data_IF_016710875974
#
_entry.id   IF_016710875974
#
_cell.length_a   1.000
_cell.length_b   1.000
_cell.length_c   1.000
_cell.angle_alpha   90.00
_cell.angle_beta   90.00
_cell.angle_gamma   90.00
#
_symmetry.space_group_name_H-M   'P 1'
#
loop_
_entity.id
_entity.type
_entity.pdbx_description
1 polymer ?
#
# COMPACT_ATOMS: atom_id res chain seq x y z
N UNK A 1 -12.79 -7.34 21.38
CA UNK A 1 -14.19 -7.04 20.94
C UNK A 1 -14.95 -7.67 19.73
N UNK A 2 -15.97 -7.87 19.77
CA UNK A 2 -16.88 -8.54 18.77
C UNK A 2 -16.50 -8.33 17.48
N UNK A 3 -16.64 -9.37 16.34
CA UNK A 3 -16.20 -8.61 15.23
C UNK A 3 -17.16 -7.94 14.60
N UNK A 4 -18.19 -8.45 14.80
CA UNK A 4 -19.26 -7.45 14.56
C UNK A 4 -19.58 -6.25 15.25
N UNK A 5 -19.50 -4.82 14.35
CA UNK A 5 -19.15 -4.03 14.99
C UNK A 5 -20.73 -2.79 14.55
N UNK A 6 -21.87 -2.83 15.66
CA UNK A 6 -22.90 -2.08 14.93
C UNK A 6 -22.77 -0.11 14.68
N UNK A 7 -23.08 0.03 13.40
CA UNK A 7 -22.97 1.58 13.50
C UNK A 7 -23.38 2.14 14.67
N UNK A 8 -23.05 3.11 14.82
CA UNK A 8 -22.66 4.42 15.83
C UNK A 8 -23.62 5.83 14.82
N UNK A 9 -23.15 5.87 13.43
CA UNK A 9 -23.64 7.11 12.68
C UNK A 9 -24.44 6.54 11.70
N UNK A 10 -26.06 6.99 10.95
CA UNK A 10 -26.72 6.86 10.53
C UNK A 10 -25.66 7.02 9.21
N UNK A 11 -25.81 5.59 8.45
CA UNK A 11 -24.70 5.80 7.02
C UNK A 11 -24.07 4.92 7.08
N UNK A 12 -23.11 4.72 5.60
CA UNK A 12 -21.71 3.78 5.83
C UNK A 12 -20.71 4.78 6.19
N UNK A 13 -19.76 4.23 6.85
CA UNK A 13 -18.51 4.84 7.32
C UNK A 13 -17.81 5.98 6.26
N UNK A 14 -17.22 7.08 6.42
CA UNK A 14 -16.96 7.57 5.61
C UNK A 14 -15.46 7.40 4.93
N UNK A 15 -16.22 7.13 3.30
CA UNK A 15 -15.17 6.81 2.15
C UNK A 15 -14.78 7.45 0.96
N UNK A 16 -14.02 7.22 0.33
CA UNK A 16 -13.56 8.15 -1.10
C UNK A 16 -13.37 6.95 -2.29
N UNK A 17 -14.25 7.24 -3.41
CA UNK A 17 -14.19 6.92 -5.08
C UNK A 17 -12.17 6.36 -5.08
N UNK A 18 -12.49 5.35 -5.99
CA UNK A 18 -10.87 5.28 -6.45
C UNK A 18 -10.42 6.49 -7.09
N UNK A 19 -11.14 7.15 -8.50
CA UNK A 19 -11.19 8.38 -8.56
C UNK A 19 -10.89 9.58 -8.21
N UNK A 20 -11.47 9.56 -7.39
CA UNK A 20 -11.14 10.92 -5.93
C UNK A 20 -10.02 10.51 -5.14
N UNK A 21 -9.19 9.39 -4.97
CA UNK A 21 -8.08 8.97 -4.15
C UNK A 21 -7.04 8.82 -5.22
N UNK A 22 -7.36 9.04 -6.59
CA UNK A 22 -6.32 9.18 -7.65
C UNK A 22 -5.54 10.75 -7.68
N UNK A 23 -6.75 11.58 -7.55
CA UNK A 23 -6.64 12.94 -7.74
C UNK A 23 -6.22 13.75 -6.56
N UNK A 24 -6.58 12.92 -5.17
CA UNK A 24 -6.27 13.21 -4.03
C UNK A 24 -4.62 13.04 -3.89
N UNK A 25 -4.05 11.66 -4.34
CA UNK A 25 -2.43 11.61 -4.62
C UNK A 25 -1.87 11.98 -5.60
N UNK A 26 -2.72 12.39 -7.00
CA UNK A 26 -1.53 12.96 -7.70
C UNK A 26 -1.42 14.31 -7.53
N UNK A 27 -1.78 15.04 -6.22
CA UNK A 27 -1.05 16.30 -6.04
C UNK A 27 -0.01 16.05 -4.75
N UNK A 28 0.87 16.60 -4.25
CA UNK A 28 1.91 16.09 -3.60
C UNK A 28 0.72 16.38 -1.93
N UNK A 29 0.00 15.57 -1.17
CA UNK A 29 -1.06 15.90 -0.61
C UNK A 29 -0.04 16.85 0.56
N UNK A 30 -0.75 17.63 1.47
CA UNK A 30 -0.01 17.79 2.87
C UNK A 30 0.06 17.37 3.95
N UNK A 31 -0.89 15.85 4.13
CA UNK A 31 -0.50 14.53 4.67
C UNK A 31 -0.90 13.65 3.93
N UNK A 32 -0.62 12.38 4.05
CA UNK A 32 -1.11 10.87 3.26
C UNK A 32 -1.84 10.66 4.42
N UNK A 33 -2.11 11.06 5.59
CA UNK A 33 -2.39 10.14 6.54
C UNK A 33 -4.02 10.58 6.62
N UNK A 34 -4.10 11.90 6.11
CA UNK A 34 -5.61 12.29 6.06
C UNK A 34 -6.64 11.40 4.67
N UNK A 35 -6.10 10.97 3.93
CA UNK A 35 -6.63 10.52 2.91
C UNK A 35 -7.92 9.31 3.50
N UNK A 36 -8.84 9.38 3.30
CA UNK A 36 -10.13 8.24 3.65
C UNK A 36 -9.81 6.96 2.80
N UNK A 37 -10.47 5.78 3.25
CA UNK A 37 -10.09 4.88 2.95
C UNK A 37 -10.91 4.95 1.44
N UNK A 38 -10.57 3.90 0.71
CA UNK A 38 -11.28 3.86 -0.36
C UNK A 38 -12.67 2.76 -0.92
N UNK A 39 -13.47 3.52 -1.50
CA UNK A 39 -14.24 2.38 -1.07
C UNK A 39 -14.23 1.33 -2.70
N UNK A 40 -13.81 -0.20 -2.36
CA UNK A 40 -13.24 -1.18 -3.75
C UNK A 40 -14.74 -1.88 -4.22
N UNK A 41 -15.76 -1.45 -3.69
CA UNK A 41 -17.46 -2.46 -4.36
C UNK A 41 -18.47 -1.59 -3.50
N UNK A 42 -19.66 -1.08 -4.34
CA UNK A 42 -21.17 -0.65 -3.61
C UNK A 42 -21.71 -1.85 -4.28
N UNK A 43 -22.54 -2.86 -3.51
CA UNK A 43 -24.04 -3.42 -4.05
C UNK A 43 -25.02 -2.81 -3.11
N UNK A 44 -26.15 -2.57 -3.86
CA UNK A 44 -27.40 -2.85 -2.99
C UNK A 44 -28.54 -4.12 -3.28
N UNK A 45 -29.55 -3.73 -2.60
CA UNK A 45 -30.31 -5.31 -2.43
C UNK A 45 -29.65 -6.64 -1.71
N UNK A 46 -28.79 -6.72 -0.99
CA UNK A 46 -28.14 -7.58 -0.57
C UNK A 46 -28.64 -7.86 0.97
N UNK A 47 -28.82 -8.96 0.84
CA UNK A 47 -29.11 -9.80 2.32
C UNK A 47 -27.64 -10.05 3.45
N UNK A 48 -28.12 -10.25 4.84
CA UNK A 48 -27.15 -10.55 4.93
C UNK A 48 -27.75 -11.75 6.69
N UNK A 49 -27.33 -12.45 6.63
CA UNK A 49 -27.21 -13.81 7.47
C UNK A 49 -26.55 -14.08 8.30
N UNK A 50 -26.67 -14.18 9.45
CA UNK A 50 -25.67 -14.47 10.66
C UNK A 50 -25.78 -15.82 11.60
N UNK A 51 -24.83 -16.87 11.52
CA UNK A 51 -24.80 -18.29 13.00
C UNK A 51 -23.75 -18.36 13.46
N UNK A 52 -24.35 -18.18 14.49
CA UNK A 52 -25.20 -17.90 15.23
C UNK A 52 -25.98 -16.53 14.62
N UNK A 53 -27.27 -16.12 15.32
CA UNK A 53 -28.25 -14.77 15.03
C UNK A 53 -27.19 -13.52 15.97
N UNK A 54 -27.07 -12.60 15.43
CA UNK A 54 -26.91 -11.63 16.29
C UNK A 54 -28.27 -10.82 16.39
N UNK A 55 -28.90 -10.67 17.61
CA UNK A 55 -30.10 -10.40 18.37
C UNK A 55 -30.32 -8.85 17.83
N UNK A 56 -29.22 -8.13 17.89
CA UNK A 56 -29.50 -6.21 17.44
C UNK A 56 -29.19 -6.30 16.25
N UNK A 57 -29.42 -7.02 15.00
CA UNK A 57 -28.72 -6.77 13.83
C UNK A 57 -29.90 -7.94 13.14
N UNK A 58 -30.81 -9.04 13.89
CA UNK A 58 -31.55 -9.52 12.71
C UNK A 58 -32.66 -8.90 11.99
N UNK A 59 -32.36 -8.75 11.05
CA UNK A 59 -33.57 -8.35 9.63
C UNK A 59 -34.18 -9.07 8.66
N UNK A 60 -34.75 -9.15 8.38
CA UNK A 60 -34.98 -9.76 7.09
C UNK A 60 -35.01 -8.69 5.72
N UNK A 61 -34.80 -7.35 5.97
CA UNK A 61 -35.02 -6.25 5.09
C UNK A 61 -33.09 -6.53 4.25
N UNK A 62 -33.31 -6.35 3.16
CA UNK A 62 -31.93 -6.24 1.98
C UNK A 62 -31.43 -4.58 2.40
N UNK A 63 -30.39 -4.93 2.12
CA UNK A 63 -29.80 -3.44 2.50
C UNK A 63 -28.43 -3.22 1.56
N UNK A 64 -27.76 -2.37 1.90
CA UNK A 64 -26.28 -1.94 0.77
C UNK A 64 -25.27 -2.34 1.42
N UNK A 65 -24.51 -2.96 0.85
CA UNK A 65 -22.86 -3.39 1.22
C UNK A 65 -21.89 -2.19 0.90
N UNK A 66 -21.28 -2.23 1.68
CA UNK A 66 -19.54 -1.54 0.97
C UNK A 66 -18.56 -1.99 1.24
N UNK A 67 -17.94 -2.35 0.29
CA UNK A 67 -16.27 -3.15 0.63
C UNK A 67 -15.86 -2.04 0.64
N UNK A 68 -15.23 -1.56 2.03
CA UNK A 68 -14.16 -0.15 1.72
C UNK A 68 -12.93 -0.75 2.29
N UNK A 69 -11.29 -0.37 1.99
CA UNK A 69 -10.11 -0.51 1.82
C UNK A 69 -10.31 -0.89 3.55
N UNK A 70 -10.39 -0.39 4.74
CA UNK A 70 -10.72 -0.68 6.00
C UNK A 70 -11.59 -1.50 6.62
N UNK A 71 -12.42 -1.20 6.37
CA UNK A 71 -14.21 -2.18 6.70
C UNK A 71 -15.01 -2.76 5.45
N UNK A 72 -15.25 -3.46 5.73
CA UNK A 72 -16.98 -4.18 5.28
C UNK A 72 -18.14 -3.48 5.97
N UNK A 73 -18.91 -2.71 5.49
CA UNK A 73 -19.73 -2.23 5.92
C UNK A 73 -21.11 -2.50 5.10
N UNK A 74 -22.34 -2.95 6.12
CA UNK A 74 -23.71 -3.14 5.90
C UNK A 74 -24.68 -2.05 6.21
N UNK A 75 -25.76 -1.39 5.35
CA UNK A 75 -26.43 -0.67 6.19
C UNK A 75 -27.79 -0.81 5.41
N UNK A 76 -28.74 -0.99 6.43
CA UNK A 76 -29.95 -1.02 6.02
C UNK A 76 -30.88 0.21 5.25
N UNK A 77 -32.05 0.45 4.90
CA UNK A 77 -32.79 1.36 5.05
C UNK A 77 -33.00 2.09 5.94
N UNK A 78 -33.17 1.73 6.61
CA UNK A 78 -33.35 2.23 8.03
C UNK A 78 -32.41 3.28 8.76
N UNK A 79 -31.18 3.19 7.81
CA UNK A 79 -29.51 3.98 8.40
C UNK A 79 -28.74 3.42 9.75
N UNK A 80 -29.63 2.19 9.50
CA UNK A 80 -28.78 1.14 11.07
C UNK A 80 -28.19 0.62 10.04
N UNK A 81 -26.89 -0.16 10.78
CA UNK A 81 -25.84 -1.19 10.03
C UNK A 81 -24.88 -1.57 10.70
N UNK A 82 -23.82 -2.39 10.13
CA UNK A 82 -22.87 -2.70 10.82
C UNK A 82 -21.32 -2.84 10.09
N UNK A 83 -20.51 -2.58 10.96
CA UNK A 83 -19.27 -2.91 10.27
C UNK A 83 -18.56 -3.97 10.69
N UNK A 84 -17.16 -4.50 9.62
CA UNK A 84 -16.53 -5.68 10.36
C UNK A 84 -14.96 -5.37 9.65
N UNK A 85 -13.99 -5.68 10.57
CA UNK A 85 -12.51 -5.04 9.72
C UNK A 85 -12.16 -6.50 9.33
N UNK A 86 -11.17 -6.52 8.23
CA UNK A 86 -10.74 -7.34 7.30
C UNK A 86 -10.16 -8.47 8.49
N UNK A 87 -8.89 -8.13 9.00
CA UNK A 87 -8.78 -9.32 10.26
C UNK A 87 -9.56 -10.02 10.80
N UNK A 88 -10.82 -9.60 11.29
CA UNK A 88 -11.99 -10.37 11.56
C UNK A 88 -12.60 -11.29 10.55
N UNK A 89 -12.18 -11.39 9.75
CA UNK A 89 -12.78 -11.87 8.63
C UNK A 89 -11.75 -13.40 8.64
N UNK A 90 -11.93 -14.68 8.91
CA UNK A 90 -10.94 -15.53 8.85
C UNK A 90 -10.88 -15.93 7.52
N UNK A 91 -11.92 -16.32 6.92
CA UNK A 91 -12.20 -16.47 5.52
C UNK A 91 -13.42 -16.17 4.29
N UNK A 92 -13.85 -15.89 3.39
CA UNK A 92 -14.39 -15.56 2.73
C UNK A 92 -14.39 -16.81 1.43
N UNK A 93 -15.40 -17.37 0.74
CA UNK A 93 -15.85 -18.24 -0.43
C UNK A 93 -16.93 -17.58 -0.55
N UNK A 94 -17.17 -18.30 -2.11
CA UNK A 94 -18.14 -18.20 -3.13
C UNK A 94 -19.06 -19.27 -2.74
N UNK A 95 -19.84 -19.64 -2.33
CA UNK A 95 -20.81 -20.64 -2.24
C UNK A 95 -22.01 -20.57 -3.74
N UNK A 96 -22.13 -21.63 -4.32
CA UNK A 96 -22.55 -21.90 -5.22
C UNK A 96 -23.77 -23.22 -5.18
N UNK A 97 -24.90 -22.91 -4.92
CA UNK A 97 -25.88 -24.37 -4.78
C UNK A 97 -27.24 -23.74 -5.38
N UNK A 98 -27.76 -24.69 -5.37
CA UNK A 98 -29.47 -24.76 -5.98
C UNK A 98 -30.24 -23.66 -5.60
N UNK A 99 -29.77 -23.29 -4.47
CA UNK A 99 -30.95 -22.06 -3.96
C UNK A 99 -30.15 -20.76 -3.94
N UNK A 100 -29.12 -20.90 -5.17
CA UNK A 100 -28.94 -18.92 -5.27
C UNK A 100 -26.77 -19.42 -4.83
N UNK A 101 -26.64 -18.13 -5.20
CA UNK A 101 -25.36 -18.06 -5.10
C UNK A 101 -24.97 -17.07 -4.16
N UNK A 102 -23.98 -17.21 -3.35
CA UNK A 102 -23.83 -16.36 -1.92
C UNK A 102 -22.59 -16.32 -1.61
N UNK A 103 -21.27 -15.21 -0.91
CA UNK A 103 -20.62 -14.94 -0.20
C UNK A 103 -19.92 -15.80 1.42
N UNK A 104 -19.33 -16.59 1.67
CA UNK A 104 -19.64 -17.25 3.09
C UNK A 104 -18.41 -16.50 3.64
N UNK A 105 -18.51 -16.18 5.01
CA UNK A 105 -17.42 -15.26 5.63
C UNK A 105 -17.69 -16.18 6.63
N UNK A 106 -16.12 -17.00 7.75
CA UNK A 106 -16.12 -16.87 8.76
C UNK A 106 -15.26 -16.00 9.55
N UNK A 107 -16.43 -15.56 10.34
CA UNK A 107 -15.55 -14.33 11.47
C UNK A 107 -14.92 -14.83 12.34
N UNK A 108 -13.74 -14.57 13.17
CA UNK A 108 -13.61 -14.77 14.46
C UNK A 108 -13.86 -13.97 15.17
N UNK A 109 -14.49 -13.83 16.41
CA UNK A 109 -14.80 -13.54 17.82
C UNK A 109 -14.51 -13.51 18.66
N UNK A 110 -12.90 -14.05 19.33
CA UNK A 110 -11.98 -14.52 19.69
C UNK A 110 -11.55 -13.03 20.38
N UNK A 111 -11.61 -13.03 21.54
CA UNK A 111 -10.75 -11.69 22.13
C UNK A 111 -9.39 -11.65 21.72
N UNK A 112 -8.69 -10.77 20.50
CA UNK A 112 -7.41 -11.17 20.51
C UNK A 112 -6.21 -10.02 21.71
N UNK A 113 -6.71 -10.83 22.88
CA UNK A 113 -6.07 -10.18 23.83
C UNK A 113 -4.49 -11.20 23.85
N UNK A 114 -3.28 -10.44 23.98
CA UNK A 114 -1.73 -10.93 24.37
C UNK A 114 -2.41 -12.52 24.90
N UNK A 115 -2.36 -13.84 24.76
CA UNK A 115 -2.65 -14.42 25.22
C UNK A 115 -1.13 -15.60 25.01
N UNK A 116 -0.69 -15.58 26.17
CA UNK A 116 0.77 -16.21 26.73
C UNK A 116 0.48 -17.72 26.55
N UNK A 117 1.35 -17.94 26.29
CA UNK A 117 1.66 -19.16 25.66
C UNK A 117 1.32 -20.87 26.64
N UNK A 118 1.00 -21.65 25.46
CA UNK A 118 0.35 -22.86 25.83
C UNK A 118 -0.85 -23.45 26.50
N UNK A 119 -1.32 -24.34 25.70
CA UNK A 119 -2.37 -25.78 25.83
C UNK A 119 -3.45 -25.58 25.56
N UNK A 120 -4.39 -25.70 24.73
CA UNK A 120 -5.06 -26.85 24.32
C UNK A 120 -6.45 -26.27 23.81
N UNK A 121 -6.49 -26.21 22.62
CA UNK A 121 -8.08 -26.58 21.87
C UNK A 121 -8.91 -25.14 22.47
N UNK A 122 -8.36 -24.05 22.34
CA UNK A 122 -9.06 -22.81 22.58
C UNK A 122 -10.23 -22.61 21.54
N UNK A 123 -11.69 -23.24 21.80
CA UNK A 123 -13.12 -22.81 21.27
C UNK A 123 -13.02 -21.65 20.50
N UNK A 124 -12.31 -20.88 19.44
CA UNK A 124 -12.02 -19.52 18.37
C UNK A 124 -13.75 -19.77 18.76
N UNK A 125 -14.23 -18.95 19.12
CA UNK A 125 -15.89 -18.08 19.27
C UNK A 125 -15.67 -17.77 17.72
N UNK A 126 -16.14 -18.98 17.18
CA UNK A 126 -16.45 -18.47 15.23
C UNK A 126 -18.07 -18.38 14.57
N UNK A 127 -17.85 -17.15 14.14
CA UNK A 127 -19.66 -16.77 13.71
C UNK A 127 -19.38 -16.80 11.89
N UNK A 128 -20.43 -17.77 11.39
CA UNK A 128 -20.56 -17.79 9.97
C UNK A 128 -21.47 -16.37 10.07
N UNK A 129 -21.11 -15.49 8.34
CA UNK A 129 -21.84 -14.50 7.81
C UNK A 129 -22.13 -15.18 6.22
N UNK A 130 -23.24 -14.98 6.35
CA UNK A 130 -24.18 -15.39 4.72
C UNK A 130 -24.14 -13.96 3.89
N UNK A 131 -23.75 -13.73 2.84
CA UNK A 131 -23.70 -12.36 2.39
C UNK A 131 -24.44 -12.70 0.24
N UNK A 132 -26.27 -12.59 0.81
CA UNK A 132 -26.94 -12.94 -0.30
C UNK A 132 -26.70 -11.78 -1.40
N UNK A 133 -26.40 -11.62 -2.41
CA UNK A 133 -26.98 -10.61 -3.56
C UNK A 133 -28.11 -10.66 -4.17
N UNK A 134 -29.04 -10.01 -4.74
CA UNK A 134 -30.18 -10.19 -4.99
C UNK A 134 -29.50 -10.60 -6.78
N UNK A 135 -28.37 -10.19 -7.70
CA UNK A 135 -27.74 -9.85 -8.61
C UNK A 135 -26.80 -10.92 -8.36
N UNK A 136 -27.27 -12.66 -9.07
CA UNK A 136 -25.79 -13.57 -8.92
C UNK A 136 -24.63 -12.76 -9.93
N UNK A 137 -24.81 -11.93 -10.33
CA UNK A 137 -23.92 -11.28 -11.59
C UNK A 137 -23.06 -10.67 -10.92
N UNK A 138 -23.68 -9.90 -9.36
CA UNK A 138 -22.60 -9.61 -8.56
C UNK A 138 -21.75 -10.31 -7.43
N UNK A 139 -21.94 -11.44 -7.45
CA UNK A 139 -20.99 -12.35 -6.23
C UNK A 139 -19.70 -11.77 -7.12
N UNK A 140 -19.41 -12.48 -8.24
CA UNK A 140 -17.62 -12.44 -8.59
C UNK A 140 -16.61 -11.12 -8.06
N UNK A 141 -17.82 -9.72 -8.59
CA UNK A 141 -17.21 -8.56 -8.36
C UNK A 141 -16.90 -8.13 -6.18
N UNK A 142 -17.88 -8.64 -5.97
CA UNK A 142 -17.79 -8.73 -4.24
C UNK A 142 -16.89 -9.36 -3.63
N UNK A 143 -16.83 -10.80 -4.52
CA UNK A 143 -15.89 -11.50 -3.70
C UNK A 143 -14.23 -11.03 -4.21
N UNK A 144 -14.11 -10.45 -5.12
CA UNK A 144 -12.67 -9.52 -5.65
C UNK A 144 -12.41 -8.63 -4.86
N UNK A 145 -13.18 -7.88 -4.69
CA UNK A 145 -13.16 -6.37 -3.67
C UNK A 145 -12.82 -7.06 -2.39
N UNK A 146 -13.38 -7.83 -1.89
CA UNK A 146 -12.90 -8.47 -0.39
C UNK A 146 -11.65 -9.25 -0.54
N UNK A 147 -11.22 -10.06 -1.43
CA UNK A 147 -10.24 -10.45 -1.71
C UNK A 147 -9.50 -9.17 -1.87
N UNK A 148 -8.96 -8.43 -2.35
CA UNK A 148 -8.03 -7.45 -2.20
C UNK A 148 -8.05 -6.74 -0.96
N UNK A 149 -9.17 -6.16 -0.49
CA UNK A 149 -8.91 -5.87 0.67
C UNK A 149 -8.46 -6.56 1.95
N UNK A 150 -9.17 -7.25 2.20
CA UNK A 150 -8.32 -8.88 2.69
C UNK A 150 -6.97 -8.81 2.43
N UNK A 151 -6.15 -8.73 1.44
CA UNK A 151 -5.13 -8.55 0.90
C UNK A 151 -4.19 -7.14 1.47
N UNK A 152 -4.85 -6.35 1.90
CA UNK A 152 -4.09 -5.09 2.77
C UNK A 152 -4.36 -4.92 3.87
N UNK A 153 -4.72 -6.36 4.97
CA UNK A 153 -4.74 -6.90 6.38
C UNK A 153 -4.22 -7.92 6.51
N UNK A 154 -2.94 -8.01 6.28
CA UNK A 154 -2.18 -9.56 6.75
C UNK A 154 -2.86 -9.11 8.25
N UNK A 155 -2.74 -10.55 9.25
CA UNK A 155 -2.88 -11.16 10.84
C UNK A 155 -1.60 -9.94 11.54
N UNK A 156 -1.64 -9.78 12.53
CA UNK A 156 -0.01 -9.16 13.00
C UNK A 156 0.45 -10.32 13.77
N UNK A 157 -0.29 -11.54 13.94
CA UNK A 157 0.59 -12.62 14.57
C UNK A 157 1.06 -13.56 13.50
N UNK A 158 0.93 -13.64 12.38
CA UNK A 158 2.00 -13.67 10.72
C UNK A 158 3.32 -13.51 10.81
N UNK A 159 3.50 -12.35 11.20
CA UNK A 159 4.87 -11.49 11.22
C UNK A 159 6.01 -12.37 11.99
N UNK A 160 5.14 -13.26 13.07
CA UNK A 160 6.16 -13.50 13.99
C UNK A 160 6.96 -15.08 14.04
N UNK A 161 6.56 -15.32 12.80
CA UNK A 161 6.44 -17.08 12.26
C UNK A 161 8.14 -16.91 11.36
N UNK A 162 8.73 -16.08 10.94
CA UNK A 162 9.43 -16.26 9.76
C UNK A 162 11.08 -15.33 10.05
N UNK A 163 11.39 -15.98 11.15
CA UNK A 163 12.71 -15.46 11.83
C UNK A 163 13.24 -16.99 12.21
N UNK A 164 12.72 -18.32 11.27
CA UNK A 164 13.21 -19.70 12.42
C UNK A 164 13.10 -20.25 11.28
N UNK A 165 13.42 -19.90 10.21
CA UNK A 165 13.72 -20.59 8.59
C UNK A 165 15.70 -20.23 8.85
N UNK A 166 16.16 -21.20 9.83
CA UNK A 166 17.54 -21.51 10.34
C UNK A 166 17.65 -22.26 8.37
N UNK A 167 18.46 -21.94 7.84
CA UNK A 167 18.65 -22.58 6.68
C UNK A 167 19.92 -23.42 7.19
N UNK A 168 18.90 -24.63 7.17
CA UNK A 168 19.66 -26.07 7.29
C UNK A 168 20.96 -26.17 6.48
N UNK A 169 21.62 -25.07 5.54
CA UNK A 169 22.50 -25.43 4.62
C UNK A 169 23.50 -25.19 5.10
N UNK A 170 24.36 -26.85 6.24
CA UNK A 170 25.82 -27.04 5.74
C UNK A 170 26.11 -27.47 4.68
N UNK A 171 26.71 -26.01 4.28
CA UNK A 171 27.50 -26.25 2.55
C UNK A 171 27.80 -24.52 3.46
N UNK A 172 29.14 -24.91 3.80
CA UNK A 172 30.51 -24.00 3.62
C UNK A 172 30.24 -22.94 2.59
N UNK A 173 29.91 -22.84 2.73
CA UNK A 173 29.98 -21.21 1.56
C UNK A 173 29.89 -19.92 2.28
N UNK A 174 31.69 -19.76 2.65
CA UNK A 174 31.79 -18.42 3.08
C UNK A 174 31.47 -17.01 2.12
N UNK A 175 30.22 -16.86 2.18
CA UNK A 175 30.02 -15.33 1.49
C UNK A 175 29.94 -14.50 2.69
N UNK A 176 31.18 -14.15 2.39
CA UNK A 176 31.90 -12.91 3.41
C UNK A 176 31.01 -11.96 2.84
N UNK A 177 30.44 -10.86 4.02
CA UNK A 177 29.73 -10.02 3.48
C UNK A 177 30.75 -8.82 3.25
N UNK A 178 30.83 -8.01 2.81
CA UNK A 178 31.25 -6.94 2.03
C UNK A 178 31.08 -5.63 3.40
N UNK A 179 32.25 -5.82 3.94
CA UNK A 179 31.72 -4.60 5.25
C UNK A 179 32.57 -3.38 4.73
N UNK A 180 33.14 -2.80 3.73
CA UNK A 180 33.58 -1.89 3.29
C UNK A 180 35.28 -1.39 4.13
N UNK A 181 35.29 -2.17 5.18
CA UNK A 181 36.63 -1.71 6.30
C UNK A 181 37.76 -2.83 6.37
N UNK A 182 37.77 -3.44 5.09
CA UNK A 182 39.12 -4.54 4.86
C UNK A 182 39.44 -4.48 3.20
N UNK A 183 40.51 -4.70 3.06
CA UNK A 183 40.80 -4.30 1.37
C UNK A 183 40.64 -5.53 0.78
N UNK A 184 39.39 -6.30 0.75
CA UNK A 184 38.81 -7.10 -0.02
C UNK A 184 38.87 -6.64 -1.55
N UNK A 185 39.23 -7.43 -2.74
CA UNK A 185 39.20 -7.10 -4.24
C UNK A 185 37.73 -7.75 -4.44
N UNK A 186 37.47 -7.19 -5.18
CA UNK A 186 36.40 -7.36 -5.82
C UNK A 186 36.76 -8.48 -6.86
N UNK A 187 35.78 -9.26 -7.07
CA UNK A 187 35.55 -10.12 -8.21
C UNK A 187 35.67 -9.73 -9.60
N UNK A 188 36.34 -10.09 -10.63
CA UNK A 188 36.31 -10.18 -12.15
C UNK A 188 34.94 -9.26 -12.35
N UNK A 189 34.00 -9.89 -11.89
CA UNK A 189 33.04 -9.43 -12.76
C UNK A 189 32.46 -8.26 -11.80
N UNK A 190 32.81 -8.30 -10.68
CA UNK A 190 32.37 -7.32 -9.52
C UNK A 190 33.05 -5.38 -10.26
N UNK A 191 34.43 -6.12 -10.53
CA UNK A 191 34.90 -5.08 -11.37
C UNK A 191 34.30 -4.43 -12.40
N UNK A 192 34.04 -5.43 -13.36
CA UNK A 192 33.39 -5.41 -14.64
C UNK A 192 32.24 -4.39 -14.63
N UNK A 193 31.76 -4.74 -13.69
CA UNK A 193 30.32 -4.00 -13.22
C UNK A 193 30.27 -2.42 -12.41
N UNK A 194 31.70 -2.76 -11.76
CA UNK A 194 31.83 -0.99 -11.16
C UNK A 194 32.49 -0.40 -11.92
N UNK A 195 33.10 -0.77 -13.42
CA UNK A 195 33.57 0.29 -14.11
C UNK A 195 32.37 1.04 -15.24
N UNK A 196 31.11 -0.16 -15.05
CA UNK A 196 30.24 0.19 -15.78
C UNK A 196 29.59 1.50 -15.23
N UNK A 197 29.37 1.20 -13.67
CA UNK A 197 28.66 2.11 -13.14
C UNK A 197 29.26 3.32 -13.23
N UNK A 198 30.80 3.36 -12.82
CA UNK A 198 31.92 4.66 -13.14
C UNK A 198 31.37 5.43 -14.12
N UNK A 199 31.44 5.06 -15.40
CA UNK A 199 30.91 5.36 -16.66
C UNK A 199 29.73 5.98 -16.83
N UNK A 200 28.92 5.48 -16.19
CA UNK A 200 27.48 6.32 -16.06
C UNK A 200 27.53 7.40 -15.29
N UNK A 201 28.19 7.71 -14.02
CA UNK A 201 27.84 8.94 -13.55
C UNK A 201 28.44 9.81 -13.57
N UNK A 202 27.92 10.75 -14.62
CA UNK A 202 28.87 11.71 -15.34
C UNK A 202 28.73 13.21 -13.81
N UNK A 203 30.09 12.71 -12.89
CA UNK A 203 29.83 14.12 -11.92
C UNK A 203 30.07 15.74 -12.67
N UNK A 204 28.94 16.26 -12.49
CA UNK A 204 29.77 17.72 -13.00
C UNK A 204 30.75 18.54 -12.15
N UNK A 205 31.82 18.18 -12.83
CA UNK A 205 33.38 19.27 -11.92
C UNK A 205 32.42 20.53 -11.31
N UNK A 206 33.33 20.51 -10.09
CA UNK A 206 33.37 21.82 -9.30
C UNK A 206 34.09 22.37 -10.20
N UNK A 207 33.84 23.68 -10.93
CA UNK A 207 34.66 24.75 -11.54
C UNK A 207 35.66 24.97 -10.63
N UNK A 208 36.57 24.70 -10.33
CA UNK A 208 37.71 25.44 -9.21
C UNK A 208 38.12 26.76 -9.85
N UNK A 209 37.43 27.68 -8.92
CA UNK A 209 37.71 29.21 -9.07
C UNK A 209 39.48 29.34 -9.43
N UNK A 210 40.29 28.99 -10.74
CA UNK A 210 41.37 29.44 -10.84
C UNK A 210 42.12 31.18 -10.47
N UNK A 211 42.10 31.58 -9.47
CA UNK A 211 42.41 32.51 -9.39
C UNK A 211 43.69 33.29 -10.49
N UNK A 212 43.35 34.49 -10.93
CA UNK A 212 44.54 34.54 -11.70
C UNK A 212 46.01 34.59 -11.48
N UNK A 213 47.04 33.87 -11.43
CA UNK A 213 48.51 34.52 -11.12
C UNK A 213 49.18 35.32 -11.43
N UNK A 214 49.24 36.46 -10.90
CA UNK A 214 49.88 37.94 -11.40
C UNK A 214 51.07 37.84 -12.62
N UNK A 215 51.36 36.90 -13.01
CA UNK A 215 52.38 36.59 -14.26
C UNK A 215 52.07 37.00 -15.52
N UNK A 216 50.91 36.94 -15.71
CA UNK A 216 50.36 37.41 -17.58
C UNK A 216 49.93 39.10 -17.68
N UNK A 217 50.00 39.82 -16.69
CA UNK A 217 50.30 41.52 -16.98
C UNK A 217 51.14 42.49 -17.46
N UNK A 218 52.23 41.98 -18.05
CA UNK A 218 53.49 42.59 -18.08
C UNK A 218 53.56 42.22 -20.14
N UNK A 219 53.14 41.57 -20.85
CA UNK A 219 52.90 41.26 -22.29
C UNK A 219 52.25 41.91 -23.23
N UNK A 220 51.35 43.18 -22.65
CA UNK A 220 50.57 43.58 -24.06
C UNK A 220 50.59 45.22 -23.62
N UNK A 221 51.77 45.27 -23.08
CA UNK A 221 52.21 47.30 -23.67
C UNK A 221 53.50 47.08 -24.61
N UNK A 222 53.64 46.85 -25.71
CA UNK A 222 54.42 47.39 -26.75
C UNK A 222 54.52 47.31 -28.24
N UNK A 223 54.51 48.08 -29.15
CA UNK A 223 54.22 47.71 -30.22
C UNK A 223 53.21 48.30 -30.68
N UNK A 224 52.68 49.95 -30.62
CA UNK A 224 53.05 51.25 -31.65
C UNK A 224 52.13 50.97 -32.77
N UNK A 225 51.58 51.83 -32.80
CA UNK A 225 51.46 52.98 -34.30
C UNK A 225 50.85 52.71 -35.15
N UNK A 226 49.48 52.76 -35.85
CA UNK A 226 49.45 54.05 -37.13
C UNK A 226 48.22 54.09 -37.48
N UNK A 227 47.75 55.56 -37.44
CA UNK A 227 46.92 56.57 -38.30
C UNK A 227 45.18 55.38 -38.38
N UNK A 228 44.36 56.38 -37.64
CA UNK A 228 43.84 57.59 -38.20
C UNK A 228 43.13 57.68 -39.23
N UNK A 229 42.31 58.45 -39.01
CA UNK A 229 40.85 59.27 -40.47
C UNK A 229 39.93 57.76 -40.71
N UNK A 230 38.11 58.01 -40.58
CA UNK A 230 37.50 59.75 -41.02
C UNK A 230 36.20 59.09 -41.30
N UNK A 231 35.15 60.11 -40.14
CA UNK A 231 33.86 60.25 -40.85
C UNK A 231 32.73 59.46 -41.28
N UNK A 232 31.65 59.55 -40.64
CA UNK A 232 29.97 59.67 -40.71
C UNK A 232 29.16 58.76 -41.24
N UNK A 233 27.97 58.85 -40.48
CA UNK A 233 26.68 58.19 -40.39
C UNK A 233 26.11 58.50 -41.75
N UNK A 234 24.95 57.18 -42.17
CA UNK A 234 23.43 57.59 -42.90
C UNK A 234 22.70 56.06 -42.77
N UNK A 235 21.03 56.56 -42.39
CA UNK A 235 19.81 56.36 -42.64
C UNK A 235 20.22 54.45 -43.96
N UNK A 236 19.19 53.91 -43.22
CA UNK A 236 17.88 54.49 -42.80
C UNK A 236 16.82 53.28 -42.88
#
# INVERSE_FOLDING_TARGET
MPAVTPTTQSGPPRYITPEEHKQLTASTPTSFGDIPPVLQHKEENVRVTFDPPIPELESTDKGTLYVIESTLAFVWPSGTGFTIEYPRITLHAVSRGESGSLIYCQLDEGDNGPSDAEAEEQDTEMREMKIIPSDPASIEPIFEALSQCAALHPDPDEDDADDGWEDGGQGESEFETFDGASEQELSEVGRAALAHLESIIVFPEDTKETEPSQEALEDALEDNDSKADEIKPASK
#
